data_IF_380928342551
#
_entry.id   IF_380928342551
#
_cell.length_a   1.000
_cell.length_b   1.000
_cell.length_c   1.000
_cell.angle_alpha   90.00
_cell.angle_beta   90.00
_cell.angle_gamma   90.00
#
_symmetry.space_group_name_H-M   'P 1'
#
loop_
_entity.id
_entity.type
_entity.pdbx_description
1 polymer ?
#
# COMPACT_ATOMS: atom_id res chain seq x y z
N UNK A 1 11.88 -18.80 0.37
CA UNK A 1 10.95 -18.91 1.45
C UNK A 1 9.91 -18.12 1.63
N UNK A 2 9.88 -17.06 0.89
CA UNK A 2 8.35 -16.17 0.92
C UNK A 2 7.89 -16.45 -0.11
N UNK A 3 8.04 -17.31 -1.35
CA UNK A 3 7.63 -17.71 -2.28
C UNK A 3 6.94 -19.02 -2.01
N UNK A 4 7.25 -20.03 -1.00
CA UNK A 4 6.78 -21.39 -0.67
C UNK A 4 5.81 -20.63 -0.06
N UNK A 5 6.00 -19.74 0.69
CA UNK A 5 5.02 -18.92 2.07
C UNK A 5 3.71 -18.54 0.95
N UNK A 6 3.59 -17.74 -0.13
CA UNK A 6 2.33 -17.30 -0.83
C UNK A 6 1.87 -18.33 -1.20
N UNK A 7 2.68 -19.02 -1.82
CA UNK A 7 2.47 -20.11 -2.90
C UNK A 7 2.33 -19.67 -4.14
N UNK A 8 2.30 -21.00 -5.37
CA UNK A 8 2.11 -20.49 -6.61
C UNK A 8 1.29 -19.77 -7.16
N UNK A 9 0.16 -19.81 -6.45
CA UNK A 9 -1.06 -19.02 -7.26
C UNK A 9 -1.03 -17.43 -7.17
N UNK A 10 -0.61 -17.05 -5.29
CA UNK A 10 -0.43 -15.40 -5.27
C UNK A 10 1.05 -15.30 -5.87
N UNK A 11 2.15 -15.48 -6.29
CA UNK A 11 3.36 -15.76 -6.83
C UNK A 11 2.91 -15.24 -8.16
N UNK A 12 2.11 -15.80 -9.09
CA UNK A 12 1.39 -15.79 -10.26
C UNK A 12 0.20 -14.64 -10.39
N UNK A 13 -0.39 -14.19 -9.60
CA UNK A 13 -1.22 -13.28 -9.29
C UNK A 13 -1.15 -12.08 -10.49
N UNK A 14 -2.38 -11.56 -11.02
CA UNK A 14 -1.82 -10.25 -11.91
C UNK A 14 -2.47 -9.27 -11.09
N UNK A 15 -2.15 -8.57 -10.78
CA UNK A 15 -2.38 -7.25 -10.25
C UNK A 15 -3.14 -5.81 -11.27
N UNK A 16 -4.06 -5.67 -11.23
CA UNK A 16 -4.81 -4.22 -11.41
C UNK A 16 -4.63 -3.31 -10.48
N UNK A 17 -5.20 -1.89 -11.00
CA UNK A 17 -5.71 -1.05 -10.08
C UNK A 17 -6.72 -0.87 -9.51
N UNK A 18 -7.70 -1.31 -10.69
CA UNK A 18 -9.15 -1.04 -10.36
C UNK A 18 -10.06 -2.19 -10.74
N UNK A 19 -11.04 -2.42 -10.30
CA UNK A 19 -12.43 -3.50 -10.34
C UNK A 19 -12.62 -3.53 -11.96
N UNK A 20 -13.14 -2.52 -11.96
CA UNK A 20 -13.13 -2.08 -13.38
C UNK A 20 -11.96 -2.85 -14.25
N UNK A 21 -10.99 -2.21 -14.28
CA UNK A 21 -9.49 -2.98 -15.07
C UNK A 21 -9.59 -4.46 -14.85
N UNK A 22 -9.87 -5.19 -13.84
CA UNK A 22 -10.29 -6.61 -13.52
C UNK A 22 -10.97 -7.20 -14.70
N UNK A 23 -12.46 -6.36 -14.71
CA UNK A 23 -13.38 -7.02 -15.53
C UNK A 23 -13.21 -7.06 -17.08
N UNK A 24 -11.79 -6.48 -17.83
CA UNK A 24 -11.97 -6.32 -18.82
C UNK A 24 -10.65 -8.11 -19.39
N UNK A 25 -10.15 -8.55 -18.04
CA UNK A 25 -9.15 -9.55 -18.24
C UNK A 25 -10.21 -10.95 -18.75
N UNK A 26 -11.45 -11.57 -18.02
CA UNK A 26 -12.41 -12.21 -18.70
C UNK A 26 -14.13 -11.69 -18.57
N UNK A 27 -14.85 -12.56 -19.08
CA UNK A 27 -16.40 -12.14 -19.39
C UNK A 27 -16.75 -13.27 -19.54
N UNK A 28 -18.53 -13.51 -18.64
CA UNK A 28 -18.77 -14.69 -18.95
C UNK A 28 -20.10 -14.78 -19.59
N UNK A 29 -20.35 -16.03 -20.37
CA UNK A 29 -21.53 -15.59 -21.04
C UNK A 29 -22.73 -16.24 -20.64
N UNK A 30 -24.16 -16.02 -21.46
CA UNK A 30 -24.84 -16.15 -20.67
C UNK A 30 -25.82 -17.58 -19.86
N UNK A 31 -24.54 -18.58 -19.80
CA UNK A 31 -24.47 -19.92 -19.63
C UNK A 31 -24.07 -19.75 -17.96
N UNK A 32 -23.01 -18.61 -18.11
CA UNK A 32 -21.83 -18.54 -17.02
C UNK A 32 -20.57 -19.40 -17.31
N UNK A 33 -20.49 -19.74 -18.86
CA UNK A 33 -19.12 -19.97 -19.07
C UNK A 33 -18.38 -19.53 -19.15
N UNK A 34 -17.05 -18.93 -19.38
CA UNK A 34 -15.91 -18.36 -19.85
C UNK A 34 -15.87 -17.93 -21.05
N UNK A 35 -15.74 -16.86 -21.86
CA UNK A 35 -15.86 -16.29 -22.94
C UNK A 35 -13.87 -16.37 -23.31
N UNK A 36 -13.88 -17.44 -23.97
CA UNK A 36 -12.80 -17.79 -25.03
C UNK A 36 -12.36 -16.64 -25.57
N UNK A 37 -13.19 -15.68 -26.51
CA UNK A 37 -12.75 -15.08 -27.79
C UNK A 37 -12.62 -13.44 -26.86
N UNK A 38 -12.85 -12.89 -25.64
CA UNK A 38 -12.32 -12.22 -25.11
C UNK A 38 -11.50 -12.16 -24.06
N UNK A 39 -10.85 -10.75 -23.84
CA UNK A 39 -9.77 -10.24 -22.70
C UNK A 39 -8.78 -10.70 -22.95
N UNK A 40 -8.07 -11.49 -21.86
CA UNK A 40 -6.93 -12.29 -22.06
C UNK A 40 -6.79 -13.31 -22.57
N UNK A 41 -7.84 -13.77 -22.73
CA UNK A 41 -7.99 -15.63 -23.12
C UNK A 41 -7.80 -15.18 -24.26
N UNK A 42 -8.44 -14.34 -25.68
CA UNK A 42 -8.59 -13.87 -26.58
C UNK A 42 -7.14 -13.55 -27.17
N UNK A 43 -6.30 -12.86 -26.27
CA UNK A 43 -4.49 -12.43 -26.69
C UNK A 43 -4.11 -13.49 -26.05
N UNK A 44 -3.76 -14.17 -25.88
CA UNK A 44 -3.17 -15.55 -25.31
C UNK A 44 -3.56 -16.74 -26.42
N UNK A 45 -4.75 -16.91 -26.87
CA UNK A 45 -4.99 -17.47 -27.90
C UNK A 45 -4.42 -17.36 -29.49
N UNK A 46 -4.37 -15.80 -30.00
CA UNK A 46 -3.71 -15.09 -30.52
C UNK A 46 -2.13 -15.22 -30.20
N UNK A 47 -1.00 -15.39 -29.76
CA UNK A 47 -0.20 -16.06 -29.51
C UNK A 47 0.16 -17.04 -29.50
N UNK A 48 -0.90 -18.08 -29.18
CA UNK A 48 -0.50 -19.87 -29.21
C UNK A 48 -0.38 -20.41 -27.73
N UNK A 49 -0.66 -19.50 -27.04
CA UNK A 49 -0.23 -20.00 -25.83
C UNK A 49 -1.76 -19.70 -25.04
N UNK A 50 -2.85 -20.55 -25.17
CA UNK A 50 -4.33 -20.22 -24.51
C UNK A 50 -4.27 -20.61 -23.42
N UNK A 51 -4.61 -19.55 -21.78
CA UNK A 51 -4.55 -20.13 -20.52
C UNK A 51 -5.95 -20.85 -20.48
N UNK A 52 -5.63 -22.01 -19.67
CA UNK A 52 -6.28 -23.24 -19.61
C UNK A 52 -6.95 -23.22 -17.67
N UNK A 53 -5.60 -22.58 -17.18
CA UNK A 53 -5.98 -22.60 -15.56
C UNK A 53 -6.09 -21.55 -15.05
N UNK A 54 -7.09 -21.57 -13.76
CA UNK A 54 -7.44 -20.38 -13.42
C UNK A 54 -6.29 -19.41 -13.00
N UNK A 55 -6.32 -18.17 -12.66
CA UNK A 55 -5.15 -17.20 -12.10
C UNK A 55 -6.19 -16.23 -11.24
N UNK A 56 -5.27 -15.77 -10.08
CA UNK A 56 -6.06 -14.86 -9.03
C UNK A 56 -5.72 -13.26 -9.81
N UNK A 57 -6.84 -11.94 -9.56
CA UNK A 57 -6.10 -11.04 -9.66
C UNK A 57 -6.58 -10.30 -8.66
N UNK A 58 -6.12 -9.31 -8.76
CA UNK A 58 -5.38 -8.84 -7.13
C UNK A 58 -5.81 -7.21 -7.49
N UNK A 59 -7.21 -6.49 -7.31
CA UNK A 59 -7.31 -5.37 -7.62
C UNK A 59 -7.09 -4.38 -6.47
N UNK A 60 -6.04 -3.30 -6.41
CA UNK A 60 -5.33 -2.84 -5.29
C UNK A 60 -6.35 -1.85 -4.80
N UNK A 61 -7.13 -1.13 -5.58
CA UNK A 61 -7.98 -0.34 -4.88
C UNK A 61 -9.14 -1.05 -3.94
N UNK A 62 -9.42 -1.90 -4.41
CA UNK A 62 -10.57 -2.95 -3.16
C UNK A 62 -9.23 -3.44 -2.00
N UNK A 63 -8.20 -3.54 -2.24
CA UNK A 63 -7.31 -3.84 -0.62
C UNK A 63 -8.10 -2.68 0.35
N UNK A 64 -8.32 -3.13 1.30
CA UNK A 64 -8.07 -2.03 2.73
C UNK A 64 -6.55 -2.93 3.21
N UNK A 65 -6.27 -1.10 2.85
CA UNK A 65 -4.69 -0.70 2.98
C UNK A 65 -4.47 -0.64 4.64
N UNK A 66 -3.42 -1.24 5.25
CA UNK A 66 -2.70 -0.99 6.56
C UNK A 66 -3.03 0.93 6.52
N UNK A 67 -3.92 1.04 8.21
CA UNK A 67 -4.33 1.88 8.44
C UNK A 67 -3.15 2.43 9.44
N UNK A 68 -2.09 1.96 9.76
CA UNK A 68 -1.46 2.64 10.82
C UNK A 68 0.21 3.63 10.42
N UNK A 69 0.74 3.67 11.16
CA UNK A 69 1.98 4.55 10.86
C UNK A 69 2.95 4.22 9.91
N UNK A 70 3.58 4.79 9.27
CA UNK A 70 4.68 4.42 8.07
C UNK A 70 6.13 4.83 9.09
N UNK A 71 7.06 3.73 8.84
CA UNK A 71 8.10 4.09 9.41
C UNK A 71 9.31 4.94 8.25
N UNK A 72 9.65 5.97 8.71
CA UNK A 72 10.32 7.17 7.82
C UNK A 72 11.73 6.63 7.45
N UNK A 73 11.83 5.32 6.85
CA UNK A 73 13.04 5.09 6.02
C UNK A 73 12.37 5.66 4.71
N UNK A 74 12.10 6.83 4.40
CA UNK A 74 11.58 7.83 3.53
C UNK A 74 12.01 6.83 1.72
N UNK A 75 13.28 6.78 1.45
CA UNK A 75 12.78 5.51 0.48
C UNK A 75 12.60 4.13 0.24
N UNK A 76 12.16 3.10 1.21
CA UNK A 76 11.83 1.95 0.85
C UNK A 76 10.12 2.31 1.70
N UNK A 77 9.99 3.70 2.57
CA UNK A 77 8.25 3.46 2.91
C UNK A 77 7.54 2.39 3.27
N UNK A 78 9.14 1.77 4.47
CA UNK A 78 8.72 0.96 5.24
C UNK A 78 7.67 1.19 6.20
N UNK A 79 6.39 -0.16 6.79
CA UNK A 79 5.86 0.14 7.61
C UNK A 79 6.10 -0.15 8.95
N UNK A 80 5.40 1.18 9.77
CA UNK A 80 5.61 1.33 11.12
C UNK A 80 4.87 -0.15 12.02
N UNK A 81 4.87 -1.56 11.69
CA UNK A 81 4.35 -2.40 12.68
C UNK A 81 4.29 -2.43 13.82
N UNK A 82 3.36 -2.43 14.52
CA UNK A 82 3.79 -2.30 16.69
C UNK A 82 5.13 -3.90 16.33
N UNK A 83 6.27 -3.54 17.09
CA UNK A 83 7.30 -4.80 17.59
C UNK A 83 6.42 -5.60 18.07
N UNK A 84 6.46 -6.86 17.67
CA UNK A 84 5.90 -7.77 18.36
C UNK A 84 6.59 -8.24 19.93
N UNK A 85 6.33 -8.58 20.56
CA UNK A 85 7.01 -8.46 22.41
C UNK A 85 8.07 -9.50 21.72
N UNK A 86 8.45 -9.73 20.34
CA UNK A 86 9.73 -10.80 20.08
C UNK A 86 11.06 -9.60 20.15
N UNK A 87 11.02 -8.36 20.31
CA UNK A 87 12.58 -8.00 20.53
C UNK A 87 13.03 -8.77 21.64
N UNK A 88 12.39 -9.65 22.27
CA UNK A 88 13.02 -10.91 23.69
C UNK A 88 13.07 -11.93 23.39
N UNK A 89 12.66 -12.54 21.88
CA UNK A 89 12.92 -14.31 20.93
C UNK A 89 14.10 -13.76 20.09
N UNK A 90 14.90 -14.77 20.60
CA UNK A 90 16.34 -15.12 19.81
C UNK A 90 15.58 -15.11 18.48
N UNK A 91 16.87 -14.69 17.53
CA UNK A 91 16.45 -14.88 15.79
C UNK A 91 15.44 -14.17 15.04
N UNK A 92 14.49 -13.61 15.56
CA UNK A 92 13.92 -12.58 15.37
C UNK A 92 14.56 -11.50 13.81
N UNK A 93 14.23 -11.67 12.93
CA UNK A 93 14.91 -10.60 11.78
C UNK A 93 14.65 -9.80 11.05
N UNK A 94 13.02 -9.72 11.52
CA UNK A 94 11.93 -8.38 10.98
C UNK A 94 10.86 -9.22 10.57
N UNK A 95 9.78 -8.30 9.83
CA UNK A 95 8.36 -8.45 9.48
C UNK A 95 8.98 -9.08 8.14
N UNK A 96 8.31 -9.86 7.16
CA UNK A 96 8.05 -9.99 6.14
C UNK A 96 8.15 -8.82 4.67
N UNK A 97 6.70 -8.33 5.40
CA UNK A 97 6.01 -7.03 5.02
C UNK A 97 7.54 -5.97 4.64
N UNK A 98 8.09 -5.93 5.67
CA UNK A 98 9.51 -4.70 5.69
C UNK A 98 11.04 -5.12 4.91
N UNK A 99 11.00 -6.31 4.46
CA UNK A 99 11.51 -6.87 4.12
C UNK A 99 12.25 -7.27 2.74
N UNK A 100 11.22 -6.61 1.70
CA UNK A 100 10.82 -6.61 0.49
C UNK A 100 11.11 -5.29 0.20
N UNK A 101 12.25 -5.34 -0.57
CA UNK A 101 12.57 -3.98 -1.17
C UNK A 101 11.43 -3.71 -2.82
N UNK A 102 11.98 -2.58 -3.31
CA UNK A 102 10.98 -1.95 -3.86
C UNK A 102 11.41 -1.12 -4.86
N UNK A 103 11.11 -1.59 -6.35
CA UNK A 103 11.90 -0.33 -7.25
C UNK A 103 11.28 1.16 -7.46
N UNK A 104 12.19 1.76 -7.56
CA UNK A 104 11.55 3.20 -8.09
C UNK A 104 10.31 3.79 -8.45
N UNK A 105 10.04 2.65 -9.29
CA UNK A 105 8.67 2.45 -10.19
C UNK A 105 7.56 2.46 -9.66
N UNK A 106 7.68 0.82 -8.25
CA UNK A 106 7.07 0.31 -7.65
C UNK A 106 7.06 1.36 -6.97
N UNK A 107 7.47 2.19 -6.05
CA UNK A 107 7.37 2.69 -4.84
C UNK A 107 6.51 3.98 -5.51
N UNK A 108 6.26 4.42 -6.42
CA UNK A 108 5.46 5.99 -7.02
C UNK A 108 4.17 5.42 -7.17
N UNK A 109 3.88 3.96 -7.50
CA UNK A 109 2.44 3.35 -7.29
C UNK A 109 1.61 3.81 -6.55
N UNK A 110 0.88 4.57 -6.60
CA UNK A 110 -0.31 4.73 -5.66
C UNK A 110 -1.52 4.30 -5.75
N UNK A 111 -2.45 3.59 -5.13
CA UNK A 111 -3.41 3.68 -4.98
C UNK A 111 -4.97 4.68 -5.38
N UNK A 112 -6.00 4.76 -5.62
CA UNK A 112 -6.62 5.98 -5.68
C UNK A 112 -7.02 6.76 -4.69
N UNK A 113 -6.89 5.90 -3.37
CA UNK A 113 -7.01 6.70 -1.73
C UNK A 113 -5.51 6.80 -1.24
N UNK A 114 -4.55 7.61 -2.67
CA UNK A 114 -3.10 7.71 -1.81
C UNK A 114 -2.43 6.96 -0.92
N UNK A 115 -2.57 5.12 -1.73
CA UNK A 115 -1.72 4.33 -0.39
C UNK A 115 -1.22 3.62 -1.20
N UNK A 116 0.72 3.19 -1.21
CA UNK A 116 1.17 2.75 -1.63
C UNK A 116 1.34 0.73 -2.21
N UNK A 117 2.02 0.42 -2.81
CA UNK A 117 2.06 -1.16 -2.76
C UNK A 117 2.29 -1.77 -1.38
N UNK A 118 3.01 -1.13 -0.71
CA UNK A 118 3.68 -1.47 0.80
C UNK A 118 2.33 -1.74 1.58
N UNK A 119 1.84 -0.78 1.96
CA UNK A 119 0.26 -0.43 2.65
C UNK A 119 -0.42 -1.56 2.10
N UNK A 120 -0.61 -1.80 0.67
CA UNK A 120 -1.74 -2.79 0.03
C UNK A 120 -1.53 -4.15 -0.12
N UNK A 121 -0.99 -4.05 -1.23
CA UNK A 121 -0.08 -5.63 -1.76
C UNK A 121 0.19 -6.03 -0.74
N UNK A 122 1.96 -5.73 -0.54
CA UNK A 122 2.11 -6.80 0.27
C UNK A 122 1.73 -6.78 1.81
N UNK A 123 1.62 -5.42 2.18
CA UNK A 123 0.86 -6.03 3.60
C UNK A 123 -0.64 -6.82 3.51
N UNK A 124 -1.23 -7.06 2.29
CA UNK A 124 -2.48 -8.29 2.37
C UNK A 124 -1.92 -9.61 2.12
N UNK A 125 -0.63 -10.00 1.59
CA UNK A 125 -0.40 -11.26 1.25
C UNK A 125 0.62 -11.40 2.52
N UNK A 126 1.27 -10.62 3.34
CA UNK A 126 2.34 -10.78 4.19
C UNK A 126 1.76 -10.33 5.42
N UNK A 127 1.15 -9.76 5.71
CA UNK A 127 0.35 -8.75 7.02
C UNK A 127 1.62 -8.43 7.93
N UNK A 128 1.84 -9.33 9.33
CA UNK A 128 2.51 -9.28 10.59
C UNK A 128 3.20 -10.44 9.99
N UNK A 129 3.70 -10.79 9.43
CA UNK A 129 4.54 -12.58 9.42
C UNK A 129 5.71 -11.82 9.71
N UNK A 130 6.39 -12.96 11.13
CA UNK A 130 7.84 -12.58 11.19
C UNK A 130 8.48 -13.42 10.68
N UNK A 131 9.71 -13.25 10.70
CA UNK A 131 10.96 -13.81 10.14
C UNK A 131 12.15 -14.12 10.91
N UNK A 132 12.29 -15.06 10.79
CA UNK A 132 13.05 -15.66 12.40
C UNK A 132 14.23 -16.55 11.42
N UNK A 133 15.48 -16.44 12.02
CA UNK A 133 16.82 -17.75 11.70
C UNK A 133 16.81 -19.00 11.65
N UNK A 134 16.22 -19.43 12.53
CA UNK A 134 15.87 -20.83 12.61
C UNK A 134 14.56 -21.33 13.27
N UNK A 135 14.60 -22.51 12.71
CA UNK A 135 13.05 -23.29 12.87
C UNK A 135 12.63 -23.26 14.51
N UNK A 136 14.30 -23.38 15.48
CA UNK A 136 14.22 -23.70 16.65
C UNK A 136 13.95 -22.20 17.39
N UNK A 137 13.90 -21.48 16.91
CA UNK A 137 13.81 -19.44 17.61
C UNK A 137 12.65 -19.60 16.72
N UNK A 138 11.60 -19.82 15.99
CA UNK A 138 10.19 -19.70 15.27
C UNK A 138 9.60 -20.10 16.19
N UNK A 139 9.89 -21.59 16.40
CA UNK A 139 9.37 -22.59 17.49
C UNK A 139 8.76 -21.92 18.72
N UNK A 140 10.31 -21.73 19.66
CA UNK A 140 9.78 -20.92 20.75
C UNK A 140 9.20 -19.43 20.89
N UNK A 141 8.98 -18.72 19.55
CA UNK A 141 7.97 -17.66 19.41
C UNK A 141 6.80 -18.19 19.33
N UNK A 142 6.46 -19.05 19.16
CA UNK A 142 4.71 -19.71 18.61
C UNK A 142 3.97 -19.43 19.39
N UNK A 143 4.29 -19.57 20.60
CA UNK A 143 2.86 -18.94 21.74
C UNK A 143 2.44 -17.27 21.33
N UNK A 144 3.43 -16.47 20.92
CA UNK A 144 3.56 -15.08 20.89
C UNK A 144 3.12 -14.55 19.57
N UNK A 145 3.08 -15.53 18.81
CA UNK A 145 2.58 -15.27 17.25
C UNK A 145 1.10 -15.04 17.42
N UNK A 146 1.09 -13.52 16.45
CA UNK A 146 -0.19 -12.83 15.95
C UNK A 146 -0.54 -13.37 14.70
N UNK A 147 0.51 -13.71 13.72
CA UNK A 147 0.08 -14.34 12.41
C UNK A 147 0.82 -15.37 12.13
N UNK A 148 1.00 -15.80 10.84
CA UNK A 148 2.13 -16.45 10.47
C UNK A 148 3.51 -16.27 11.02
N UNK A 149 5.04 -17.05 11.01
CA UNK A 149 5.99 -17.40 10.88
C UNK A 149 6.74 -17.93 9.55
N UNK A 150 7.73 -17.47 9.11
CA UNK A 150 8.74 -18.54 8.67
C UNK A 150 10.54 -18.04 9.42
N UNK A 151 10.90 -19.45 8.76
CA UNK A 151 12.18 -19.79 9.18
C UNK A 151 13.42 -19.52 8.21
N UNK A 152 14.64 -18.99 8.15
CA UNK A 152 15.70 -18.95 7.02
C UNK A 152 15.92 -20.55 6.88
N UNK A 153 16.28 -21.17 7.62
CA UNK A 153 16.48 -22.89 7.39
C UNK A 153 15.05 -23.58 6.96
N UNK A 154 14.25 -23.21 6.90
CA UNK A 154 12.70 -24.08 5.72
C UNK A 154 11.77 -23.75 6.40
N UNK A 155 11.41 -23.47 7.77
CA UNK A 155 10.09 -23.47 8.51
C UNK A 155 9.24 -22.67 7.85
N UNK A 156 8.11 -23.06 8.14
CA UNK A 156 6.54 -22.18 7.84
C UNK A 156 5.24 -22.57 9.31
N UNK A 157 5.25 -21.39 9.64
CA UNK A 157 3.74 -21.54 10.29
C UNK A 157 2.87 -20.38 9.91
N UNK A 158 1.42 -21.34 9.47
CA UNK A 158 0.76 -20.34 8.91
C UNK A 158 -0.16 -19.57 10.17
N UNK A 159 -1.33 -18.00 9.80
CA UNK A 159 -1.46 -17.72 10.51
C UNK A 159 -2.91 -17.83 11.53
N UNK A 160 -2.97 -19.61 11.07
CA UNK A 160 -4.04 -19.81 11.72
C UNK A 160 -3.61 -21.40 12.55
N UNK A 161 -2.20 -21.21 11.98
CA UNK A 161 -1.59 -22.88 13.17
C UNK A 161 -1.29 -23.77 12.35
N UNK A 162 -1.60 -23.58 11.05
CA UNK A 162 -0.84 -24.36 10.06
C UNK A 162 0.38 -24.52 9.99
N UNK A 163 1.27 -25.90 10.25
CA UNK A 163 2.23 -25.98 9.97
C UNK A 163 2.77 -26.28 8.64
N UNK A 164 3.66 -25.91 7.72
CA UNK A 164 4.09 -26.51 6.24
C UNK A 164 5.16 -27.52 7.11
N UNK A 165 5.40 -28.91 6.51
CA UNK A 165 6.02 -29.69 6.62
C UNK A 165 6.29 -30.30 5.11
N UNK A 166 7.52 -30.80 5.35
CA UNK A 166 8.17 -31.22 4.00
C UNK A 166 9.44 -30.81 2.91
N UNK A 167 9.74 -31.46 2.36
CA UNK A 167 11.20 -30.39 1.23
C UNK A 167 10.11 -29.38 0.25
N UNK A 168 10.94 -28.26 0.32
CA UNK A 168 10.09 -27.31 -1.10
C UNK A 168 11.09 -26.56 -1.79
N UNK A 169 11.13 -26.86 -3.03
CA UNK A 169 11.86 -25.76 -4.47
C UNK A 169 10.72 -25.15 -5.04
N UNK A 170 10.41 -24.29 -4.94
CA UNK A 170 9.64 -23.19 -5.61
C UNK A 170 10.55 -22.94 -6.80
N UNK A 171 9.59 -23.45 -8.17
CA UNK A 171 9.81 -22.66 -9.18
C UNK A 171 10.07 -21.43 -9.50
N UNK A 172 9.44 -20.35 -8.97
CA UNK A 172 8.79 -19.49 -9.29
C UNK A 172 9.44 -18.47 -7.44
N UNK A 173 10.60 -17.82 -7.82
CA UNK A 173 11.46 -16.84 -6.70
C UNK A 173 11.64 -15.42 -6.89
N UNK A 174 11.11 -14.88 -5.60
CA UNK A 174 11.70 -13.20 -5.79
C UNK A 174 12.75 -12.92 -6.53
N UNK A 175 13.33 -12.28 -7.43
CA UNK A 175 14.71 -11.86 -7.48
C UNK A 175 14.67 -11.11 -6.48
N UNK A 176 16.31 -11.06 -6.31
CA UNK A 176 17.43 -11.28 -5.51
C UNK A 176 18.07 -10.12 -6.40
N UNK A 177 17.86 -8.67 -6.24
CA UNK A 177 18.81 -7.65 -6.02
C UNK A 177 19.87 -7.66 -5.71
N UNK A 178 21.39 -7.56 -6.44
CA UNK A 178 22.78 -7.39 -6.10
C UNK A 178 22.42 -5.62 -5.02
N UNK A 179 23.14 -6.28 -3.63
CA UNK A 179 23.47 -5.14 -2.55
C UNK A 179 23.59 -3.77 -3.01
N UNK A 180 22.42 -3.33 -3.40
CA UNK A 180 22.37 -1.64 -3.41
C UNK A 180 22.83 -1.26 -1.97
N UNK A 181 23.88 -0.44 -2.63
CA UNK A 181 24.28 0.12 -0.44
C UNK A 181 23.40 0.84 -0.29
N UNK A 182 22.86 0.40 0.94
CA UNK A 182 21.86 0.74 1.87
C UNK A 182 22.36 2.39 2.50
N UNK A 183 22.41 3.28 1.83
CA UNK A 183 22.75 4.31 2.27
C UNK A 183 21.76 4.83 3.32
N UNK A 184 22.21 4.56 4.72
CA UNK A 184 21.03 4.64 5.21
C UNK A 184 21.63 5.99 5.72
N UNK A 185 20.46 6.87 5.64
CA UNK A 185 20.69 8.21 6.29
C UNK A 185 20.55 8.02 7.54
N UNK A 186 21.41 8.63 8.34
CA UNK A 186 21.66 8.22 9.12
C UNK A 186 19.90 8.77 10.28
N UNK A 187 19.83 7.83 11.08
CA UNK A 187 18.43 8.18 11.73
C UNK A 187 18.06 9.40 12.58
N UNK A 188 19.45 9.88 13.08
CA UNK A 188 19.39 11.26 13.61
C UNK A 188 19.30 12.61 12.92
N UNK A 189 19.91 12.25 11.69
CA UNK A 189 19.72 13.43 10.97
C UNK A 189 18.25 13.56 9.90
N UNK A 190 17.85 12.19 10.00
CA UNK A 190 16.49 11.81 9.18
C UNK A 190 15.12 12.48 10.33
N UNK A 191 15.28 12.37 11.61
CA UNK A 191 14.55 12.97 12.97
C UNK A 191 14.77 14.41 12.40
N UNK A 192 15.93 14.99 12.71
CA UNK A 192 16.11 16.31 12.78
C UNK A 192 15.29 17.14 11.60
N UNK A 193 15.47 16.84 9.92
CA UNK A 193 14.97 16.76 8.90
C UNK A 193 13.47 17.00 9.42
N UNK A 194 12.77 15.93 9.87
CA UNK A 194 11.21 15.27 9.99
C UNK A 194 10.52 16.77 11.34
N UNK A 195 11.47 17.19 12.12
CA UNK A 195 11.04 18.14 12.88
C UNK A 195 11.02 18.98 12.75
N UNK A 196 12.14 19.72 11.70
CA UNK A 196 11.75 20.65 10.86
C UNK A 196 10.81 21.01 9.48
N UNK A 197 10.49 19.77 9.62
CA UNK A 197 8.91 19.69 8.08
C UNK A 197 7.77 19.62 9.31
N UNK A 198 7.69 18.79 9.87
CA UNK A 198 6.54 19.19 11.17
C UNK A 198 6.62 20.45 11.59
N UNK A 199 7.33 21.21 12.10
CA UNK A 199 7.57 22.51 12.18
C UNK A 199 7.00 23.78 11.24
N UNK A 200 7.63 23.31 10.26
CA UNK A 200 6.62 23.93 8.68
C UNK A 200 5.74 24.02 8.70
N UNK A 201 5.37 22.60 8.45
CA UNK A 201 3.73 21.86 8.13
C UNK A 201 3.31 23.20 9.20
N UNK A 202 2.96 22.83 10.69
CA UNK A 202 2.23 23.39 11.27
C UNK A 202 2.32 25.28 11.30
N UNK A 203 2.96 25.84 10.58
CA UNK A 203 2.90 27.27 9.89
C UNK A 203 2.23 27.14 8.86
N UNK A 204 2.45 26.07 7.60
CA UNK A 204 1.41 26.20 6.67
C UNK A 204 -0.44 26.42 7.44
N UNK A 205 -0.03 25.23 7.92
CA UNK A 205 -1.64 25.34 8.53
C UNK A 205 -1.98 26.22 9.50
N UNK A 206 -1.51 27.27 9.89
CA UNK A 206 -1.70 28.40 10.50
C UNK A 206 -2.18 29.69 9.29
N UNK A 207 -1.41 29.67 8.35
CA UNK A 207 -1.28 30.39 7.32
C UNK A 207 -2.62 30.11 6.44
N UNK A 208 -2.89 28.87 6.11
CA UNK A 208 -4.16 28.71 5.25
C UNK A 208 -5.51 28.89 5.99
N UNK A 209 -5.46 28.75 7.67
CA UNK A 209 -6.25 29.31 8.28
C UNK A 209 -6.89 31.01 8.60
N UNK A 210 -5.22 31.65 8.13
CA UNK A 210 -5.14 33.07 7.72
C UNK A 210 -6.15 33.88 6.73
N UNK A 211 -5.80 33.26 5.76
CA UNK A 211 -6.26 33.22 4.05
C UNK A 211 -7.81 33.09 4.00
N UNK A 212 -7.93 31.75 4.65
CA UNK A 212 -9.54 31.29 5.15
C UNK A 212 -10.29 32.54 5.42
N UNK A 213 -9.98 32.61 6.64
CA UNK A 213 -10.42 33.98 7.36
C UNK A 213 -10.42 35.05 6.67
N UNK A 214 -9.25 35.93 5.97
CA UNK A 214 -9.43 36.68 5.48
C UNK A 214 -9.99 37.16 4.27
N UNK A 215 -10.47 35.29 3.36
CA UNK A 215 -11.18 35.58 1.88
C UNK A 215 -12.96 35.57 2.76
N UNK A 216 -13.27 35.16 3.79
CA UNK A 216 -14.05 35.21 4.35
C UNK A 216 -14.76 36.34 4.40
N UNK A 217 -13.70 37.65 5.40
CA UNK A 217 -13.81 38.76 5.69
C UNK A 217 -14.38 39.62 4.50
N UNK A 218 -13.15 39.46 3.53
CA UNK A 218 -13.79 40.13 1.73
C UNK A 218 -14.68 39.85 1.50
N UNK A 219 -15.23 38.49 1.33
CA UNK A 219 -16.65 38.11 0.81
C UNK A 219 -17.63 38.85 1.70
N UNK A 220 -17.32 38.85 3.10
CA UNK A 220 -18.90 39.80 4.15
C UNK A 220 -18.65 41.36 3.33
N UNK A 221 -17.69 42.17 3.19
CA UNK A 221 -17.29 43.20 2.25
C UNK A 221 -17.75 43.53 1.14
N UNK A 222 -17.52 42.48 0.03
CA UNK A 222 -17.60 42.90 -1.09
C UNK A 222 -19.43 42.92 -1.37
N UNK A 223 -20.42 41.84 -0.19
CA UNK A 223 -21.51 41.59 -0.45
C UNK A 223 -22.31 43.57 0.54
N UNK A 224 -21.26 43.55 1.41
CA UNK A 224 -21.96 44.77 2.12
C UNK A 224 -22.05 45.89 0.91
N UNK A 225 -20.75 45.96 0.09
CA UNK A 225 -20.66 47.10 -1.00
C UNK A 225 -21.61 46.90 -2.27
N UNK A 226 -21.40 45.78 -2.55
CA UNK A 226 -23.02 45.24 -3.63
C UNK A 226 -24.24 45.73 -2.73
N UNK A 227 -24.91 45.43 -1.95
CA UNK A 227 -26.20 46.12 -0.98
C UNK A 227 -25.78 47.64 -0.95
N UNK A 228 -24.95 48.68 -0.43
CA UNK A 228 -24.71 49.83 -0.65
C UNK A 228 -24.97 50.56 -1.86
N UNK A 229 -24.41 49.98 -3.11
CA UNK A 229 -24.33 49.92 -4.62
C UNK A 229 -25.91 49.98 -5.18
N UNK A 230 -26.81 48.76 -4.79
CA UNK A 230 -27.91 49.06 -4.95
C UNK A 230 -28.99 50.19 -4.61
N UNK A 231 -28.93 50.34 -3.22
CA UNK A 231 -29.21 51.37 -2.49
C UNK A 231 -29.15 52.66 -3.31
N UNK A 232 -28.19 52.75 -3.41
CA UNK A 232 -27.32 54.29 -4.41
C UNK A 232 -28.32 54.20 -5.66
N UNK A 233 -28.07 53.03 -6.50
CA UNK A 233 -28.45 53.29 -7.81
C UNK A 233 -29.65 53.29 -7.68
N UNK A 234 -30.31 52.65 -6.96
CA UNK A 234 -32.06 52.80 -6.40
C UNK A 234 -32.63 54.32 -6.14
N UNK A 235 -31.72 55.11 -5.32
CA UNK A 235 -31.83 56.03 -4.71
C UNK A 235 -31.87 57.60 -6.19
N UNK A 236 -30.90 57.43 -6.92
CA UNK A 236 -30.50 58.35 -8.27
C UNK A 236 -31.51 57.66 -9.14
N UNK A 237 -32.18 56.66 -9.02
CA UNK A 237 -33.35 56.56 -10.11
C UNK A 237 -34.71 57.37 -9.83
N UNK A 238 -35.02 57.66 -8.81
CA UNK A 238 -35.91 58.00 -8.18
C UNK A 238 -35.68 59.28 -8.12
N UNK A 239 -34.59 59.87 -8.13
CA UNK A 239 -33.93 61.44 -8.36
C UNK A 239 -34.33 61.72 -9.52
N UNK A 240 -34.66 60.95 -10.36
CA UNK A 240 -34.21 61.28 -11.78
C UNK A 240 -35.36 61.37 -13.00
N UNK A 241 -36.65 60.99 -11.50
CA UNK A 241 -38.17 61.39 -12.48
C UNK A 241 -38.73 62.57 -11.77
#
# INVERSE_FOLDING_TARGET
>A
MLSVYLGEDNMLAVVCKTQDAANYFEKYDTEGNVDIRFGIHQEAAKLGVPISRRFPIICLDEIRPYNGDVFWNIRQKKLNLPFPHSKTHKGFRGLAVNLINLSAENLEIITSSGHGLRETLFYRLFGELQVYETRNDMRQAMPHLRNGAISLDGGIIKGDGMLLLGYSDPEIIFPVMPDAPDILEDPEDVFTKVKKMNAEKSVLETVENKIRKAEENRQKLVMKRNKKKRKFDEMAEVMSQ
#
